data_IF_662218539982
#
_entry.id   IF_662218539982
#
_cell.length_a   1.000
_cell.length_b   1.000
_cell.length_c   1.000
_cell.angle_alpha   90.00
_cell.angle_beta   90.00
_cell.angle_gamma   90.00
#
_symmetry.space_group_name_H-M   'P 1'
#
loop_
_entity.id
_entity.type
_entity.pdbx_description
1 polymer ?
#
# COMPACT_ATOMS: atom_id res chain seq x y z
N UNK A 1 -58.50 -61.11 -12.87
CA UNK A 1 -56.97 -62.33 -13.26
C UNK A 1 -57.12 -63.54 -12.34
N UNK A 2 -57.59 -63.79 -10.92
CA UNK A 2 -56.87 -65.38 -10.37
C UNK A 2 -58.72 -65.83 -10.00
N UNK A 3 -59.67 -64.99 -10.09
CA UNK A 3 -60.73 -65.50 -10.45
C UNK A 3 -61.41 -66.41 -11.76
N UNK A 4 -61.08 -65.78 -12.93
CA UNK A 4 -61.15 -66.21 -14.06
C UNK A 4 -60.21 -67.08 -14.36
N UNK A 5 -59.22 -67.46 -13.85
CA UNK A 5 -58.62 -68.44 -13.88
C UNK A 5 -58.71 -69.55 -13.18
N UNK A 6 -59.42 -69.51 -12.03
CA UNK A 6 -60.15 -70.58 -11.35
C UNK A 6 -61.58 -71.29 -12.04
N UNK A 7 -62.49 -70.65 -13.01
CA UNK A 7 -63.47 -70.65 -13.46
C UNK A 7 -62.96 -71.73 -15.02
N UNK A 8 -61.51 -71.55 -15.08
CA UNK A 8 -61.01 -71.82 -16.78
C UNK A 8 -59.88 -73.55 -16.01
N UNK A 9 -60.45 -73.53 -14.61
CA UNK A 9 -59.52 -74.62 -14.18
C UNK A 9 -59.35 -76.36 -15.13
N UNK A 10 -58.15 -76.93 -16.28
CA UNK A 10 -57.77 -77.86 -16.69
C UNK A 10 -58.25 -77.47 -18.18
N UNK A 11 -58.48 -76.54 -18.52
CA UNK A 11 -58.33 -75.34 -20.49
C UNK A 11 -56.63 -75.13 -20.34
N UNK A 12 -56.66 -75.32 -21.61
CA UNK A 12 -55.21 -74.89 -22.19
C UNK A 12 -55.43 -72.92 -22.45
N UNK A 13 -56.55 -72.82 -22.04
CA UNK A 13 -56.88 -71.05 -22.11
C UNK A 13 -56.27 -70.61 -20.40
N UNK A 14 -56.32 -71.62 -19.48
CA UNK A 14 -56.17 -71.19 -18.09
C UNK A 14 -54.66 -71.31 -18.29
N UNK A 15 -53.52 -72.00 -18.43
CA UNK A 15 -52.25 -71.64 -18.87
C UNK A 15 -51.70 -70.62 -20.12
N UNK A 16 -52.42 -70.16 -20.44
CA UNK A 16 -52.31 -69.14 -21.94
C UNK A 16 -52.94 -67.58 -20.91
N UNK A 17 -53.40 -67.69 -19.87
CA UNK A 17 -53.81 -66.53 -19.24
C UNK A 17 -52.71 -66.42 -18.00
N UNK A 18 -52.65 -67.77 -17.21
CA UNK A 18 -51.35 -67.61 -16.87
C UNK A 18 -50.05 -66.89 -16.91
N UNK A 19 -50.12 -67.82 -18.01
CA UNK A 19 -48.72 -67.06 -18.51
C UNK A 19 -48.98 -65.60 -19.01
N UNK A 20 -49.70 -64.76 -19.27
CA UNK A 20 -50.09 -63.46 -19.67
C UNK A 20 -49.84 -62.77 -18.37
N UNK A 21 -50.77 -63.33 -16.93
CA UNK A 21 -51.05 -62.41 -15.93
C UNK A 21 -49.07 -62.37 -15.01
N UNK A 22 -48.26 -63.56 -15.29
CA UNK A 22 -47.21 -63.58 -14.76
C UNK A 22 -46.43 -62.57 -15.80
N UNK A 23 -46.73 -62.58 -17.09
CA UNK A 23 -45.62 -61.34 -17.87
C UNK A 23 -46.40 -60.09 -17.39
N UNK A 24 -47.75 -60.15 -17.07
CA UNK A 24 -47.19 -58.32 -17.22
C UNK A 24 -47.01 -58.07 -15.32
N UNK A 25 -47.52 -59.39 -14.35
CA UNK A 25 -47.10 -58.73 -13.15
C UNK A 25 -45.12 -58.85 -13.39
N UNK A 26 -44.16 -59.66 -14.42
CA UNK A 26 -42.69 -59.28 -14.64
C UNK A 26 -43.21 -57.98 -14.87
N UNK A 27 -43.38 -57.31 -15.59
CA UNK A 27 -43.51 -55.96 -16.35
C UNK A 27 -43.76 -55.09 -15.74
N UNK A 28 -44.43 -55.03 -14.53
CA UNK A 28 -45.10 -54.31 -13.35
C UNK A 28 -44.08 -54.37 -12.54
N UNK A 29 -43.71 -55.39 -12.04
CA UNK A 29 -42.46 -55.29 -11.20
C UNK A 29 -40.64 -54.74 -11.59
N UNK A 30 -40.54 -55.11 -12.78
CA UNK A 30 -39.70 -54.25 -13.31
C UNK A 30 -39.46 -52.58 -13.42
N UNK A 31 -41.11 -52.67 -14.07
CA UNK A 31 -41.64 -50.72 -14.13
C UNK A 31 -41.22 -49.97 -13.31
N UNK A 32 -41.95 -50.82 -11.91
CA UNK A 32 -41.89 -50.39 -10.15
C UNK A 32 -40.21 -50.17 -9.83
N UNK A 33 -39.49 -50.94 -10.37
CA UNK A 33 -37.93 -50.66 -10.00
C UNK A 33 -37.54 -49.93 -10.16
N UNK A 34 -37.46 -49.78 -12.09
CA UNK A 34 -37.14 -48.44 -12.56
C UNK A 34 -37.80 -47.08 -12.15
N UNK A 35 -39.15 -47.03 -11.60
CA UNK A 35 -39.52 -46.21 -11.40
C UNK A 35 -38.90 -45.42 -9.92
N UNK A 36 -38.79 -46.45 -9.03
CA UNK A 36 -37.76 -46.54 -8.16
C UNK A 36 -35.96 -46.05 -8.29
N UNK A 37 -35.72 -46.45 -8.89
CA UNK A 37 -34.16 -46.12 -9.26
C UNK A 37 -34.55 -44.83 -9.36
N UNK A 38 -35.42 -44.13 -10.49
CA UNK A 38 -35.61 -42.53 -11.07
C UNK A 38 -35.57 -42.26 -10.24
N UNK A 39 -36.27 -42.38 -8.97
CA UNK A 39 -36.68 -41.47 -8.21
C UNK A 39 -35.83 -41.43 -7.15
N UNK A 40 -34.70 -42.78 -6.74
CA UNK A 40 -33.75 -42.12 -5.83
C UNK A 40 -32.63 -41.75 -6.48
N UNK A 41 -32.77 -41.73 -7.95
CA UNK A 41 -31.40 -40.80 -8.61
C UNK A 41 -31.80 -39.32 -8.28
N UNK A 42 -33.11 -38.97 -8.84
CA UNK A 42 -33.87 -37.59 -8.48
C UNK A 42 -33.39 -36.92 -7.16
N UNK A 43 -33.50 -37.66 -6.38
CA UNK A 43 -33.59 -37.28 -5.05
C UNK A 43 -31.91 -36.64 -4.32
N UNK A 44 -31.56 -38.15 -4.86
CA UNK A 44 -29.94 -38.04 -4.61
C UNK A 44 -29.49 -36.42 -5.49
N UNK A 45 -29.48 -36.09 -6.60
CA UNK A 45 -29.19 -35.10 -7.44
C UNK A 45 -29.75 -34.17 -6.75
N UNK A 46 -31.43 -33.94 -5.86
CA UNK A 46 -31.96 -32.86 -5.23
C UNK A 46 -31.04 -32.24 -4.07
N UNK A 47 -30.33 -33.33 -3.35
CA UNK A 47 -29.65 -32.93 -1.90
C UNK A 47 -28.46 -32.71 -2.77
N UNK A 48 -27.80 -32.93 -3.73
CA UNK A 48 -26.63 -32.53 -4.12
C UNK A 48 -26.26 -30.75 -4.58
N UNK A 49 -27.84 -30.55 -5.44
CA UNK A 49 -28.11 -29.38 -6.09
C UNK A 49 -27.61 -28.03 -4.60
N UNK A 50 -28.79 -28.60 -3.76
CA UNK A 50 -28.94 -27.89 -2.56
C UNK A 50 -27.93 -27.72 -1.81
N UNK A 51 -26.87 -28.89 -1.64
CA UNK A 51 -25.45 -28.38 -1.20
C UNK A 51 -24.62 -27.74 -1.96
N UNK A 52 -24.44 -27.42 -3.15
CA UNK A 52 -23.86 -26.89 -3.67
C UNK A 52 -23.88 -25.49 -3.75
N UNK A 53 -25.29 -24.88 -4.23
CA UNK A 53 -26.26 -23.88 -3.96
C UNK A 53 -25.97 -23.16 -2.87
N UNK A 54 -26.04 -23.95 -1.51
CA UNK A 54 -25.62 -23.48 -0.17
C UNK A 54 -23.97 -23.43 -0.29
N UNK A 55 -22.89 -23.95 -0.39
CA UNK A 55 -21.44 -23.31 -0.38
C UNK A 55 -21.35 -22.24 -1.47
N UNK A 56 -21.87 -22.27 -2.73
CA UNK A 56 -21.89 -20.91 -3.51
C UNK A 56 -21.79 -19.75 -3.03
N UNK A 57 -23.35 -19.55 -1.80
CA UNK A 57 -23.90 -18.48 -1.58
C UNK A 57 -22.71 -17.86 -0.55
N UNK A 58 -22.50 -19.26 0.53
CA UNK A 58 -21.56 -19.22 1.80
C UNK A 58 -20.31 -18.49 1.00
N UNK A 59 -20.04 -19.22 0.03
CA UNK A 59 -18.20 -17.92 -0.85
C UNK A 59 -18.67 -16.98 -1.43
N UNK A 60 -19.26 -16.85 -1.74
CA UNK A 60 -20.47 -15.27 -2.58
C UNK A 60 -19.95 -14.02 -1.00
N UNK A 61 -21.33 -14.74 0.14
CA UNK A 61 -20.60 -13.80 1.26
C UNK A 61 -19.50 -13.41 1.69
N UNK A 62 -18.79 -14.90 1.52
CA UNK A 62 -17.68 -14.26 2.09
C UNK A 62 -16.32 -13.62 1.43
N UNK A 63 -16.82 -13.81 0.58
CA UNK A 63 -15.61 -12.80 -0.92
C UNK A 63 -16.43 -11.95 -0.70
N UNK A 64 -17.54 -11.35 -0.72
CA UNK A 64 -18.10 -9.66 0.07
C UNK A 64 -17.29 -9.33 1.01
N UNK A 65 -17.47 -10.24 2.12
CA UNK A 65 -16.90 -9.55 3.50
C UNK A 65 -15.51 -9.42 3.19
N UNK A 66 -14.45 -10.53 2.32
CA UNK A 66 -13.03 -9.97 2.21
C UNK A 66 -12.83 -9.16 1.29
N UNK A 67 -13.44 -8.58 0.30
CA UNK A 67 -13.41 -7.54 -0.42
C UNK A 67 -13.55 -6.11 0.67
N UNK A 68 -15.13 -6.13 1.35
CA UNK A 68 -14.98 -5.26 2.15
C UNK A 68 -14.21 -4.78 3.17
N UNK A 69 -12.98 -5.80 3.79
CA UNK A 69 -12.23 -5.99 4.61
C UNK A 69 -11.06 -5.00 3.94
N UNK A 70 -10.72 -5.91 2.69
CA UNK A 70 -9.68 -5.01 2.00
C UNK A 70 -10.05 -3.34 1.73
N UNK A 71 -11.23 -2.89 1.42
CA UNK A 71 -11.17 -1.73 0.93
C UNK A 71 -10.96 -0.82 2.28
N UNK A 72 -10.99 -1.41 3.39
CA UNK A 72 -11.36 -0.84 4.84
C UNK A 72 -9.70 -0.47 5.11
N UNK A 73 -8.77 -1.15 4.40
CA UNK A 73 -7.18 -0.82 4.60
C UNK A 73 -7.10 0.26 4.36
N UNK A 74 -7.53 0.66 3.16
CA UNK A 74 -7.54 2.46 2.52
C UNK A 74 -7.53 3.49 3.87
N UNK A 75 -6.49 4.65 3.16
CA UNK A 75 -5.73 4.99 3.07
C UNK A 75 -4.73 4.40 3.12
N UNK A 76 -3.03 4.36 2.22
CA UNK A 76 -1.96 4.04 2.74
C UNK A 76 -1.52 4.62 4.10
N UNK A 77 -0.56 4.95 5.16
CA UNK A 77 0.25 5.51 5.99
C UNK A 77 1.31 6.22 5.92
N UNK A 78 1.18 7.14 6.21
CA UNK A 78 2.20 8.20 5.86
C UNK A 78 3.56 8.33 6.58
N UNK A 79 3.74 7.32 6.87
CA UNK A 79 5.00 6.82 7.91
C UNK A 79 5.47 4.95 7.51
N UNK A 80 6.42 5.08 8.23
CA UNK A 80 7.10 3.21 7.94
C UNK A 80 6.52 2.79 8.52
N UNK A 81 6.27 3.17 10.44
CA UNK A 81 5.65 1.85 10.76
C UNK A 81 4.35 1.80 10.82
N UNK A 82 3.41 3.00 10.62
CA UNK A 82 2.11 2.35 9.69
C UNK A 82 2.12 1.88 8.75
N UNK A 83 2.76 2.27 7.49
CA UNK A 83 2.71 1.47 6.66
C UNK A 83 2.88 -0.27 6.75
N UNK A 84 4.22 -0.19 7.21
CA UNK A 84 4.45 -1.88 8.05
C UNK A 84 3.27 -2.50 8.41
N UNK A 85 2.98 -2.05 9.67
CA UNK A 85 1.91 -2.37 10.42
C UNK A 85 0.78 -2.97 8.94
N UNK A 86 0.03 -2.07 7.96
CA UNK A 86 -0.68 -2.32 6.98
C UNK A 86 0.14 -3.69 6.29
N UNK A 87 1.22 -3.62 6.06
CA UNK A 87 1.94 -4.89 5.23
C UNK A 87 1.68 -6.10 5.95
N UNK A 88 1.98 -6.02 7.39
CA UNK A 88 1.68 -7.79 7.94
C UNK A 88 0.41 -7.71 7.81
N UNK A 89 -0.74 -6.65 8.47
CA UNK A 89 -2.19 -6.72 8.60
C UNK A 89 -2.57 -7.44 7.03
N UNK A 90 -2.28 -7.28 5.84
CA UNK A 90 -2.40 -7.29 4.58
C UNK A 90 -2.03 -8.66 4.56
N UNK A 91 -0.35 -8.98 4.75
CA UNK A 91 0.03 -10.62 4.77
C UNK A 91 -0.70 -11.59 5.28
N UNK A 92 -1.55 -11.18 6.65
CA UNK A 92 -2.90 -12.31 6.88
C UNK A 92 -3.65 -12.33 6.58
N UNK A 93 -4.38 -11.51 5.57
CA UNK A 93 -5.24 -11.13 4.87
C UNK A 93 -4.62 -11.76 3.37
N UNK A 94 -3.98 -12.42 3.30
CA UNK A 94 -3.22 -13.08 1.92
C UNK A 94 -3.21 -14.64 2.88
N UNK A 95 -2.84 -14.47 3.68
CA UNK A 95 -2.70 -16.18 4.05
C UNK A 95 -4.41 -17.08 4.35
N UNK A 96 -5.31 -15.78 4.62
CA UNK A 96 -6.44 -16.11 4.54
C UNK A 96 -7.36 -16.73 3.47
N UNK A 97 -6.91 -15.99 2.30
CA UNK A 97 -7.58 -16.15 1.08
C UNK A 97 -6.54 -17.35 0.46
N UNK A 98 -5.14 -17.54 0.75
CA UNK A 98 -4.13 -19.13 0.38
C UNK A 98 -5.54 -20.18 0.76
N UNK A 99 -5.40 -19.74 2.17
CA UNK A 99 -6.56 -21.26 2.76
C UNK A 99 -7.67 -21.31 2.43
N UNK A 100 -8.38 -20.52 1.49
CA UNK A 100 -9.64 -20.78 0.98
C UNK A 100 -10.00 -21.06 -0.33
N UNK A 101 -8.54 -20.52 -1.28
CA UNK A 101 -8.81 -21.23 -2.53
C UNK A 101 -8.73 -22.40 -2.87
N UNK A 102 -8.14 -23.60 -2.33
CA UNK A 102 -8.46 -24.73 -2.54
C UNK A 102 -10.14 -25.18 -2.29
N UNK A 103 -11.16 -24.65 -1.68
CA UNK A 103 -12.22 -24.63 -1.07
C UNK A 103 -13.40 -23.69 -1.90
N UNK A 104 -12.83 -22.42 -2.89
CA UNK A 104 -13.42 -22.18 -4.09
C UNK A 104 -12.56 -23.52 -4.76
N UNK A 105 -12.00 -23.61 -5.47
CA UNK A 105 -11.39 -24.55 -6.47
C UNK A 105 -12.56 -25.42 -6.47
N UNK A 106 -12.49 -26.55 -5.16
CA UNK A 106 -13.50 -27.69 -5.43
C UNK A 106 -14.76 -27.55 -5.23
N UNK A 107 -15.72 -26.54 -4.57
CA UNK A 107 -16.92 -26.23 -5.06
C UNK A 107 -16.44 -25.57 -6.41
N UNK A 108 -16.00 -24.76 -7.21
CA UNK A 108 -16.41 -24.69 -9.08
C UNK A 108 -15.94 -25.84 -9.65
N UNK A 109 -15.37 -27.06 -8.97
CA UNK A 109 -14.88 -28.07 -9.78
C UNK A 109 -16.39 -29.34 -10.11
N UNK A 110 -16.69 -29.06 -8.47
CA UNK A 110 -18.23 -29.56 -7.98
C UNK A 110 -19.30 -29.49 -8.90
N UNK A 111 -19.17 -28.15 -9.08
CA UNK A 111 -20.21 -27.25 -10.23
C UNK A 111 -20.05 -28.20 -11.63
N UNK A 112 -18.70 -27.80 -11.99
CA UNK A 112 -18.46 -28.06 -13.28
C UNK A 112 -18.85 -29.55 -13.73
N UNK A 113 -18.64 -30.55 -12.71
CA UNK A 113 -19.20 -32.24 -12.63
C UNK A 113 -20.26 -32.35 -12.89
N UNK A 114 -20.88 -31.54 -11.91
CA UNK A 114 -22.59 -31.86 -12.01
C UNK A 114 -23.20 -31.50 -12.83
N UNK A 115 -22.44 -30.63 -13.73
CA UNK A 115 -23.31 -29.84 -14.71
C UNK A 115 -22.98 -31.55 -16.12
N UNK A 116 -21.66 -31.35 -16.06
CA UNK A 116 -21.15 -32.83 -16.71
C UNK A 116 -22.36 -33.92 -16.64
N UNK A 117 -22.78 -34.06 -15.73
CA UNK A 117 -22.97 -35.58 -15.13
C UNK A 117 -25.00 -35.87 -15.44
N UNK A 118 -25.09 -34.55 -15.77
CA UNK A 118 -26.66 -34.05 -16.50
C UNK A 118 -27.31 -35.44 -17.36
N UNK A 119 -28.37 -35.91 -16.97
CA UNK A 119 -28.78 -36.92 -17.90
C UNK A 119 -29.30 -36.01 -19.41
N UNK A 120 -28.81 -36.67 -20.67
CA UNK A 120 -29.41 -36.19 -22.04
C UNK A 120 -30.36 -37.78 -21.95
N UNK A 121 -31.01 -37.85 -21.45
CA UNK A 121 -32.55 -38.81 -21.27
C UNK A 121 -33.89 -38.39 -22.08
N UNK A 122 -34.00 -38.08 -23.24
CA UNK A 122 -34.83 -38.34 -24.14
C UNK A 122 -35.39 -39.31 -23.66
N UNK A 123 -36.62 -39.39 -23.11
CA UNK A 123 -37.61 -40.45 -23.99
C UNK A 123 -39.16 -39.72 -22.95
N UNK A 124 -39.70 -38.96 -22.81
CA UNK A 124 -41.16 -38.96 -22.55
C UNK A 124 -41.71 -37.52 -23.54
N UNK A 125 -41.91 -37.63 -25.19
CA UNK A 125 -43.17 -37.06 -25.98
C UNK A 125 -44.40 -37.16 -25.99
N UNK A 126 -44.77 -38.17 -24.60
CA UNK A 126 -46.26 -39.06 -24.36
C UNK A 126 -46.88 -38.13 -23.92
N UNK A 127 -48.35 -37.61 -23.83
CA UNK A 127 -48.85 -37.12 -23.15
C UNK A 127 -48.58 -35.38 -22.32
N UNK A 128 -48.49 -34.89 -22.86
CA UNK A 128 -48.56 -33.50 -22.41
C UNK A 128 -50.29 -33.16 -22.03
N UNK A 129 -50.32 -32.95 -20.65
CA UNK A 129 -51.93 -32.26 -20.00
C UNK A 129 -51.18 -30.81 -19.77
N UNK A 130 -52.14 -29.90 -19.68
CA UNK A 130 -51.17 -28.44 -19.19
C UNK A 130 -51.73 -28.21 -17.69
N UNK A 131 -50.59 -28.53 -16.79
CA UNK A 131 -49.92 -27.47 -15.36
C UNK A 131 -49.27 -28.11 -14.98
N UNK A 132 -48.53 -27.54 -14.04
CA UNK A 132 -46.87 -27.42 -13.83
C UNK A 132 -45.85 -27.10 -14.58
N UNK A 133 -44.42 -26.38 -14.17
CA UNK A 133 -43.51 -26.72 -14.85
C UNK A 133 -42.81 -28.35 -15.24
N UNK A 134 -42.74 -28.66 -16.17
CA UNK A 134 -42.06 -29.83 -16.17
C UNK A 134 -40.80 -30.11 -15.42
N UNK A 135 -40.59 -31.48 -14.68
CA UNK A 135 -39.61 -32.07 -14.04
C UNK A 135 -38.24 -31.36 -14.64
N UNK A 136 -38.07 -31.41 -15.77
CA UNK A 136 -36.98 -31.04 -16.78
C UNK A 136 -36.98 -29.35 -17.13
N UNK A 137 -37.56 -29.28 -16.75
CA UNK A 137 -37.71 -27.19 -16.66
C UNK A 137 -37.12 -26.65 -15.30
N UNK A 138 -37.83 -27.77 -14.25
CA UNK A 138 -37.29 -27.51 -12.69
C UNK A 138 -35.46 -27.71 -12.46
N UNK A 139 -35.34 -28.96 -13.19
CA UNK A 139 -33.70 -29.32 -13.22
C UNK A 139 -32.50 -28.01 -14.13
N UNK A 140 -33.38 -27.72 -15.36
CA UNK A 140 -32.72 -26.98 -15.97
C UNK A 140 -32.85 -25.48 -15.50
N UNK A 141 -33.43 -25.20 -14.78
CA UNK A 141 -34.03 -23.49 -13.79
C UNK A 141 -32.51 -24.08 -12.88
N UNK A 142 -32.19 -24.91 -12.04
CA UNK A 142 -31.35 -25.15 -11.06
C UNK A 142 -30.26 -25.19 -11.72
N UNK A 143 -29.88 -25.89 -12.96
CA UNK A 143 -28.53 -25.98 -13.81
C UNK A 143 -28.06 -24.65 -14.13
N UNK A 144 -29.40 -23.56 -14.40
CA UNK A 144 -28.33 -22.49 -15.11
C UNK A 144 -27.98 -21.60 -13.38
N UNK A 145 -29.13 -21.60 -12.72
CA UNK A 145 -28.72 -20.97 -11.35
C UNK A 145 -27.34 -21.37 -10.95
N UNK A 146 -27.00 -22.63 -10.79
CA UNK A 146 -25.98 -22.94 -9.79
C UNK A 146 -24.57 -22.62 -11.09
N UNK A 147 -25.08 -22.44 -12.71
CA UNK A 147 -23.74 -21.96 -13.31
C UNK A 147 -23.46 -20.63 -13.18
N UNK A 148 -24.46 -19.65 -12.97
CA UNK A 148 -24.53 -18.61 -12.59
C UNK A 148 -23.72 -17.83 -11.60
N UNK A 149 -24.05 -19.11 -10.19
CA UNK A 149 -23.30 -18.47 -9.09
C UNK A 149 -22.20 -19.35 -8.99
N UNK A 150 -21.44 -20.10 -9.72
CA UNK A 150 -19.89 -20.79 -9.60
C UNK A 150 -19.43 -19.68 -10.82
N UNK A 151 -19.88 -19.12 -11.63
CA UNK A 151 -19.61 -17.67 -12.70
C UNK A 151 -18.97 -16.11 -11.79
N UNK A 152 -20.51 -16.30 -11.09
CA UNK A 152 -19.92 -15.03 -9.53
C UNK A 152 -18.73 -15.52 -9.05
N UNK A 153 -19.26 -16.64 -8.08
CA UNK A 153 -17.71 -17.11 -7.50
C UNK A 153 -16.64 -16.87 -8.04
N UNK A 154 -16.52 -17.61 -9.26
CA UNK A 154 -15.18 -17.04 -9.73
C UNK A 154 -14.54 -16.05 -10.17
N UNK A 155 -15.71 -14.86 -10.75
CA UNK A 155 -15.61 -13.54 -10.93
C UNK A 155 -14.70 -12.79 -10.06
N UNK A 156 -15.58 -12.78 -8.66
CA UNK A 156 -15.64 -11.93 -7.67
C UNK A 156 -13.67 -12.46 -6.79
N UNK A 157 -13.87 -14.03 -7.02
CA UNK A 157 -12.41 -14.53 -6.83
C UNK A 157 -11.81 -13.96 -7.22
N UNK A 158 -11.35 -14.25 -8.50
CA UNK A 158 -10.55 -13.59 -9.46
C UNK A 158 -10.25 -11.89 -8.85
N UNK A 159 -11.01 -11.02 -8.83
CA UNK A 159 -11.16 -9.57 -8.53
C UNK A 159 -10.64 -9.28 -7.02
N UNK A 160 -10.78 -10.12 -6.18
CA UNK A 160 -10.12 -10.00 -5.22
C UNK A 160 -8.93 -10.39 -5.00
N UNK A 161 -8.08 -11.20 -5.70
CA UNK A 161 -7.19 -11.44 -6.10
C UNK A 161 -6.43 -10.43 -6.48
N UNK A 162 -7.11 -9.52 -7.52
CA UNK A 162 -6.27 -8.54 -8.33
C UNK A 162 -6.29 -7.40 -7.18
N UNK A 163 -7.12 -6.86 -6.97
CA UNK A 163 -7.06 -5.83 -5.62
C UNK A 163 -6.45 -6.35 -4.94
N UNK A 164 -6.32 -7.67 -4.11
CA UNK A 164 -4.91 -7.58 -3.55
C UNK A 164 -3.56 -8.13 -3.72
N UNK A 165 -3.25 -7.81 -4.74
CA UNK A 165 -2.04 -7.68 -5.20
C UNK A 165 -1.57 -6.48 -6.03
N UNK A 166 -2.58 -5.62 -6.11
CA UNK A 166 -2.51 -4.37 -6.66
C UNK A 166 -2.71 -3.59 -4.96
N UNK A 167 -3.15 -3.88 -4.10
CA UNK A 167 -2.87 -3.30 -2.51
C UNK A 167 -0.98 -3.34 -2.00
N UNK A 168 -1.08 -5.08 -2.75
CA UNK A 168 0.42 -5.30 -1.84
C UNK A 168 1.42 -3.86 -2.39
N UNK A 169 1.41 -3.99 -4.10
CA UNK A 169 1.93 -3.25 -4.45
C UNK A 169 2.20 -2.00 -4.03
N UNK A 170 0.77 -1.56 -3.67
CA UNK A 170 0.91 0.08 -3.56
C UNK A 170 1.51 0.52 -2.16
N UNK A 171 1.30 -0.56 -1.07
CA UNK A 171 1.99 -0.88 0.44
C UNK A 171 3.40 -1.02 0.49
N UNK A 172 3.89 -1.88 -1.31
CA UNK A 172 5.40 -1.91 -1.31
C UNK A 172 6.36 -0.55 -1.73
N UNK A 173 5.44 0.12 -3.03
CA UNK A 173 5.91 1.12 -3.16
C UNK A 173 6.21 2.15 -2.08
N UNK A 174 4.90 2.40 -1.11
CA UNK A 174 4.87 3.18 -0.36
C UNK A 174 6.21 2.81 0.83
N UNK A 175 5.96 1.87 0.94
CA UNK A 175 7.48 1.34 1.90
C UNK A 175 8.84 2.09 1.21
N UNK A 176 9.03 1.25 0.65
CA UNK A 176 10.16 1.48 -0.39
C UNK A 176 10.39 3.54 -0.65
N UNK A 177 9.44 4.19 -0.92
CA UNK A 177 9.70 5.75 -0.95
C UNK A 177 9.96 6.08 0.36
N UNK A 178 8.77 5.70 1.20
CA UNK A 178 8.85 6.21 3.09
C UNK A 178 10.91 5.53 3.44
N UNK A 179 10.98 4.47 3.14
CA UNK A 179 12.27 4.19 3.57
C UNK A 179 13.69 5.33 2.63
N UNK A 180 13.55 5.41 1.52
CA UNK A 180 14.32 6.55 0.77
C UNK A 180 14.51 7.46 1.26
N UNK A 181 13.07 7.94 1.40
CA UNK A 181 12.78 9.80 2.48
C UNK A 181 13.69 9.72 3.71
N UNK A 182 13.83 8.84 4.43
CA UNK A 182 14.16 8.13 6.14
C UNK A 182 15.40 8.19 6.12
N UNK A 183 16.42 7.18 4.82
CA UNK A 183 17.68 7.72 4.64
C UNK A 183 18.42 8.80 4.52
N UNK A 184 17.78 9.66 3.48
CA UNK A 184 17.93 10.88 2.47
C UNK A 184 17.86 11.66 3.94
N UNK A 185 16.75 11.65 4.95
CA UNK A 185 16.60 12.46 5.99
C UNK A 185 17.86 12.68 7.19
N UNK A 186 18.28 10.95 7.26
CA UNK A 186 19.03 10.78 8.26
C UNK A 186 20.33 10.96 8.01
N UNK A 187 21.03 11.01 6.46
CA UNK A 187 21.68 11.46 5.84
C UNK A 187 22.32 12.79 6.11
N UNK A 188 21.40 13.35 6.10
CA UNK A 188 20.96 14.90 6.19
C UNK A 188 21.58 15.35 7.22
N UNK A 189 20.43 15.11 8.46
CA UNK A 189 20.78 15.70 9.92
C UNK A 189 22.17 15.18 10.36
N UNK A 190 22.62 13.46 9.92
CA UNK A 190 24.15 13.35 10.50
C UNK A 190 25.23 14.72 9.50
N UNK A 191 24.69 14.89 8.65
CA UNK A 191 25.61 16.08 8.12
C UNK A 191 25.74 17.52 8.53
N UNK A 192 24.22 18.27 8.84
CA UNK A 192 23.80 19.09 9.82
C UNK A 192 24.70 18.72 10.94
N UNK A 193 24.36 17.79 11.77
CA UNK A 193 25.30 17.39 13.32
C UNK A 193 26.47 18.33 13.56
N UNK A 194 27.52 17.19 11.61
CA UNK A 194 28.77 17.53 12.00
C UNK A 194 28.86 18.83 11.95
N UNK A 195 28.38 19.33 10.75
CA UNK A 195 28.66 21.10 10.68
C UNK A 195 28.68 21.97 12.09
N UNK A 196 26.98 21.77 12.68
CA UNK A 196 27.18 22.52 13.99
C UNK A 196 27.76 21.87 15.08
N UNK A 197 28.87 20.86 15.65
CA UNK A 197 29.53 20.71 16.07
C UNK A 197 30.82 21.26 16.04
N UNK A 198 31.18 21.27 14.26
CA UNK A 198 32.14 22.07 13.66
C UNK A 198 32.15 23.91 13.87
N UNK A 199 31.21 24.41 14.30
CA UNK A 199 30.59 25.55 14.35
C UNK A 199 30.62 26.07 15.43
N UNK A 200 30.12 25.26 16.67
CA UNK A 200 29.88 25.21 18.05
C UNK A 200 31.64 25.13 18.83
N UNK A 201 32.58 24.93 17.88
CA UNK A 201 34.14 24.52 18.35
C UNK A 201 35.19 25.91 18.21
N UNK A 202 34.20 26.83 17.46
CA UNK A 202 34.60 28.33 17.17
C UNK A 202 34.77 28.96 18.40
N UNK A 203 36.11 29.68 18.43
CA UNK A 203 36.51 30.94 19.71
C UNK A 203 35.09 31.85 19.18
N UNK A 204 35.22 32.82 20.14
CA UNK A 204 34.42 34.20 19.95
C UNK A 204 35.56 34.88 19.18
N UNK A 205 35.05 35.44 18.32
CA UNK A 205 36.45 36.54 17.12
C UNK A 205 37.56 37.41 18.40
N UNK A 206 36.83 38.06 19.36
CA UNK A 206 37.60 38.73 20.26
C UNK A 206 38.68 37.86 20.86
N UNK A 207 38.49 36.65 21.36
CA UNK A 207 39.68 35.86 21.71
C UNK A 207 41.02 35.45 21.64
N UNK A 208 41.01 36.03 19.87
CA UNK A 208 42.10 35.59 18.51
C UNK A 208 42.71 36.33 18.58
N UNK A 209 44.10 35.59 18.36
CA UNK A 209 45.08 36.35 18.03
C UNK A 209 44.93 37.72 16.57
N UNK A 210 44.81 38.93 16.56
CA UNK A 210 45.24 39.70 15.54
C UNK A 210 46.03 39.01 14.58
N UNK A 211 47.25 38.96 14.65
CA UNK A 211 48.33 38.19 13.26
C UNK A 211 47.65 37.03 13.23
N UNK A 212 46.60 36.18 13.57
CA UNK A 212 46.16 35.42 12.66
C UNK A 212 44.51 34.89 12.22
N UNK A 213 43.80 36.33 12.27
CA UNK A 213 42.87 36.82 11.78
C UNK A 213 42.28 35.96 10.80
N UNK A 214 43.38 36.73 9.56
CA UNK A 214 43.36 35.94 8.12
C UNK A 214 43.63 34.64 8.12
N UNK A 215 44.13 33.59 8.98
CA UNK A 215 44.04 32.78 8.67
C UNK A 215 42.86 31.94 9.08
N UNK A 216 42.06 32.11 10.39
CA UNK A 216 40.73 31.82 10.66
C UNK A 216 40.27 32.27 9.79
N UNK A 217 39.77 33.65 8.91
CA UNK A 217 38.70 33.85 7.87
C UNK A 217 39.10 33.47 6.94
N UNK A 218 40.00 32.60 6.59
CA UNK A 218 40.95 31.52 4.66
C UNK A 218 40.19 30.26 5.77
N UNK A 219 40.14 29.75 6.75
CA UNK A 219 39.95 28.44 7.71
C UNK A 219 38.03 28.44 6.77
N UNK A 220 37.49 29.57 7.73
CA UNK A 220 36.02 29.95 7.57
C UNK A 220 35.63 29.84 6.39
N UNK A 221 36.20 30.77 5.18
CA UNK A 221 35.77 30.29 3.57
C UNK A 221 36.05 28.93 3.27
N UNK A 222 37.29 28.05 3.61
CA UNK A 222 37.42 26.65 3.36
C UNK A 222 36.12 25.95 3.71
N UNK A 223 35.84 26.01 4.39
CA UNK A 223 35.08 25.22 5.51
C UNK A 223 33.57 25.80 5.25
N UNK A 224 33.42 26.68 4.46
CA UNK A 224 31.67 27.31 3.61
C UNK A 224 31.74 26.57 2.45
N UNK A 225 32.90 26.20 1.71
CA UNK A 225 33.25 25.34 0.32
C UNK A 225 32.69 23.76 0.67
N UNK A 226 33.49 23.65 1.76
CA UNK A 226 33.41 22.32 2.50
C UNK A 226 31.94 21.53 2.31
N UNK A 227 31.08 22.74 3.05
CA UNK A 227 29.53 22.35 3.82
C UNK A 227 28.64 22.80 2.47
N UNK A 228 29.14 22.95 1.56
CA UNK A 228 28.23 23.85 0.37
C UNK A 228 27.07 22.59 -0.52
N UNK A 229 27.75 21.40 -0.65
CA UNK A 229 27.05 20.10 -0.80
C UNK A 229 26.10 19.95 -0.04
N UNK A 230 25.63 20.10 1.48
CA UNK A 230 24.57 19.82 2.03
C UNK A 230 23.07 20.42 1.84
N UNK A 231 23.31 21.71 1.10
CA UNK A 231 22.53 22.17 -0.16
C UNK A 231 21.32 21.12 -1.05
N UNK A 232 22.76 20.64 -1.85
CA UNK A 232 21.87 19.51 -2.86
C UNK A 232 21.17 18.43 -2.02
N UNK A 233 21.73 17.79 -0.53
CA UNK A 233 20.86 16.90 0.27
C UNK A 233 19.54 17.79 0.66
N UNK A 234 19.56 18.95 0.82
CA UNK A 234 18.05 19.72 1.26
C UNK A 234 17.70 19.72 0.00
N UNK A 235 18.01 19.60 -1.06
CA UNK A 235 16.95 19.94 -2.59
C UNK A 235 16.31 18.36 -2.47
N UNK A 236 17.51 17.00 -2.74
CA UNK A 236 16.80 16.06 -2.62
C UNK A 236 16.40 15.32 -1.65
N UNK A 237 15.80 15.81 -0.10
CA UNK A 237 15.34 15.37 1.04
C UNK A 237 13.54 16.16 0.47
N UNK A 238 13.61 17.72 0.49
CA UNK A 238 12.46 18.41 -0.71
C UNK A 238 12.00 17.88 -1.55
N UNK A 239 12.86 17.31 -2.63
CA UNK A 239 12.19 16.33 -3.93
C UNK A 239 11.33 15.03 -3.64
N UNK A 240 12.22 14.13 -2.44
CA UNK A 240 11.44 13.29 -2.25
C UNK A 240 9.96 13.62 -1.51
N UNK A 241 9.87 14.34 -0.75
CA UNK A 241 9.13 14.76 0.27
C UNK A 241 7.99 15.03 -0.88
N UNK A 242 7.78 15.92 -2.28
CA UNK A 242 7.08 16.20 -2.79
C UNK A 242 6.81 14.99 -3.32
N UNK A 243 7.86 13.54 -3.84
CA UNK A 243 6.79 12.67 -4.70
C UNK A 243 5.88 12.61 -3.94
N UNK A 244 5.20 12.59 -2.45
CA UNK A 244 4.28 11.52 -2.00
C UNK A 244 3.10 12.86 -2.08
N UNK A 245 3.26 14.26 -2.63
CA UNK A 245 2.30 14.84 -2.72
C UNK A 245 1.67 14.44 -4.35
N UNK A 246 2.08 13.77 -5.11
CA UNK A 246 2.17 13.55 -6.22
C UNK A 246 1.15 11.90 -6.10
N UNK A 247 1.43 11.17 -4.98
CA UNK A 247 0.85 10.11 -4.95
C UNK A 247 -0.26 9.67 -3.94
N UNK A 248 -0.70 10.83 -3.69
CA UNK A 248 -1.89 10.87 -2.92
C UNK A 248 -1.74 10.32 -1.51
N UNK A 249 -0.57 10.29 -0.93
CA UNK A 249 -0.05 10.15 0.16
C UNK A 249 0.20 11.05 0.81
N UNK A 250 -0.42 11.31 2.20
CA UNK A 250 0.24 12.34 3.11
C UNK A 250 0.89 11.54 4.13
N UNK A 251 2.28 12.53 3.94
CA UNK A 251 2.92 12.11 5.11
C UNK A 251 2.73 13.12 6.49
N UNK A 252 3.63 12.15 7.46
CA UNK A 252 3.13 11.69 8.44
C UNK A 252 2.91 13.12 9.60
N UNK A 253 2.63 13.70 10.53
CA UNK A 253 2.65 14.94 11.10
C UNK A 253 4.50 14.91 11.54
N UNK A 254 5.22 13.83 11.67
CA UNK A 254 6.46 13.41 12.56
C UNK A 254 7.33 13.39 11.27
N UNK A 255 7.29 13.21 10.29
CA UNK A 255 7.79 13.33 8.74
C UNK A 255 7.49 14.94 8.47
N UNK A 256 6.98 15.43 8.77
CA UNK A 256 6.72 17.23 8.03
C UNK A 256 7.69 17.89 9.01
N UNK A 257 7.56 17.88 10.40
CA UNK A 257 8.26 18.70 11.69
C UNK A 257 9.88 17.79 11.29
N UNK A 258 10.29 17.16 11.13
CA UNK A 258 11.18 16.67 10.87
C UNK A 258 12.12 17.29 9.40
N UNK A 259 11.30 17.31 8.37
CA UNK A 259 11.57 18.10 7.57
C UNK A 259 12.11 19.47 7.21
N UNK A 260 10.81 20.33 8.41
CA UNK A 260 11.32 21.26 8.75
C UNK A 260 12.07 21.73 9.14
N UNK A 261 12.64 20.94 10.93
CA UNK A 261 13.49 21.11 11.56
C UNK A 261 15.21 21.11 10.84
N UNK A 262 15.19 20.51 9.97
CA UNK A 262 16.51 20.41 9.13
C UNK A 262 16.79 21.22 8.15
N UNK A 263 15.40 21.54 7.24
CA UNK A 263 15.84 23.01 6.51
C UNK A 263 16.01 23.98 7.12
N UNK A 264 15.34 24.37 8.57
CA UNK A 264 15.38 25.21 9.70
C UNK A 264 16.92 25.54 10.18
N UNK A 265 17.87 24.45 10.17
CA UNK A 265 18.96 24.17 10.70
C UNK A 265 19.69 24.64 9.84
N UNK A 266 19.73 23.84 8.28
CA UNK A 266 20.57 24.33 7.22
C UNK A 266 20.62 25.94 6.96
N UNK A 267 19.01 26.22 7.15
CA UNK A 267 19.41 28.21 7.15
C UNK A 267 19.98 28.75 8.20
N UNK A 268 19.53 28.29 8.99
CA UNK A 268 20.50 28.99 10.60
C UNK A 268 21.99 28.90 10.27
N UNK A 269 22.41 27.66 10.12
CA UNK A 269 24.02 26.87 9.58
C UNK A 269 24.59 28.47 9.19
N UNK A 270 23.73 28.48 7.66
CA UNK A 270 24.39 29.21 6.45
C UNK A 270 24.62 30.67 7.13
N UNK A 271 23.63 30.98 7.61
CA UNK A 271 23.44 32.39 8.41
C UNK A 271 24.58 32.54 9.40
N UNK A 272 24.75 31.60 10.39
CA UNK A 272 25.88 31.46 11.36
C UNK A 272 27.35 31.40 10.31
N UNK A 273 27.19 31.02 9.41
CA UNK A 273 29.08 31.03 8.99
C UNK A 273 28.96 32.38 8.45
N UNK A 274 28.55 33.13 7.64
CA UNK A 274 28.03 34.35 6.57
C UNK A 274 28.55 34.86 8.18
N UNK A 275 27.72 35.11 9.14
CA UNK A 275 28.08 36.30 10.11
C UNK A 275 28.98 36.19 10.79
N UNK A 276 30.08 34.63 10.61
CA UNK A 276 31.68 34.71 11.24
C UNK A 276 32.42 35.24 10.67
N UNK A 277 31.84 35.03 9.11
CA UNK A 277 33.28 35.65 7.92
C UNK A 277 33.00 37.02 8.09
N UNK A 278 31.78 37.66 8.37
CA UNK A 278 31.88 39.27 8.72
C UNK A 278 32.22 39.61 9.77
N UNK A 279 32.07 38.94 10.75
CA UNK A 279 32.90 39.33 12.13
C UNK A 279 34.46 39.14 11.87
N UNK A 280 35.04 37.89 11.74
CA UNK A 280 36.14 38.34 11.20
C UNK A 280 36.86 38.88 10.16
N UNK A 281 36.20 39.05 9.13
CA UNK A 281 36.60 39.95 8.01
C UNK A 281 37.01 41.60 8.85
N UNK A 282 35.38 41.76 9.29
CA UNK A 282 35.71 43.09 9.92
C UNK A 282 36.34 43.46 11.48
N UNK A 283 36.95 42.59 12.34
CA UNK A 283 38.11 42.13 13.28
C UNK A 283 39.77 42.49 12.06
N UNK A 284 39.49 41.83 11.16
CA UNK A 284 40.62 42.16 10.81
C UNK A 284 40.78 43.39 9.82
N UNK A 285 39.81 44.08 9.74
CA UNK A 285 39.93 45.35 8.56
C UNK A 285 40.04 46.04 9.78
N UNK A 286 39.53 46.26 11.28
CA UNK A 286 39.55 47.50 12.56
C UNK A 286 41.13 47.26 13.25
N UNK A 287 41.33 45.90 13.33
CA UNK A 287 42.73 45.42 14.00
C UNK A 287 43.75 45.33 13.63
N UNK A 288 43.76 44.57 12.09
CA UNK A 288 44.65 44.38 11.83
C UNK A 288 45.92 44.75 10.86
N UNK A 289 47.17 44.69 11.10
CA UNK A 289 48.12 45.26 10.59
C UNK A 289 48.47 46.27 9.74
N UNK A 290 47.28 46.81 8.86
CA UNK A 290 47.13 47.69 7.69
C UNK A 290 46.27 48.83 9.19
N UNK A 291 45.10 48.53 10.03
CA UNK A 291 44.54 49.26 10.59
C UNK A 291 44.54 50.48 10.76
N UNK A 292 43.87 51.52 11.07
CA UNK A 292 44.67 52.83 11.81
C UNK A 292 43.31 53.27 13.21
N UNK A 293 42.59 52.01 13.02
CA UNK A 293 41.71 52.24 14.18
C UNK A 293 41.87 52.73 15.53
N UNK A 294 43.14 51.63 15.71
CA UNK A 294 44.05 52.52 17.15
C UNK A 294 44.30 53.80 17.46
N UNK A 295 44.74 55.10 16.32
CA UNK A 295 44.84 55.93 16.00
C UNK A 295 43.06 56.72 16.49
N UNK A 296 42.08 56.78 15.90
CA UNK A 296 40.74 57.51 16.55
C UNK A 296 40.83 57.64 17.92
N UNK A 297 40.71 56.40 18.61
CA UNK A 297 40.94 56.19 20.35
C UNK A 297 42.13 56.56 21.26
N UNK A 298 43.07 57.54 20.12
CA UNK A 298 44.34 58.04 21.22
C UNK A 298 44.44 59.00 21.46
N UNK A 299 42.91 59.98 20.82
CA UNK A 299 43.26 61.56 21.21
C UNK A 299 42.04 61.44 21.64
N UNK A 300 41.19 62.65 22.51
CA UNK A 300 40.20 63.40 22.64
C UNK A 300 39.59 64.07 21.91
N UNK A 301 38.51 64.31 21.50
CA UNK A 301 37.18 65.17 20.18
C UNK A 301 37.82 66.54 21.55
N UNK A 302 38.20 67.46 20.47
CA UNK A 302 37.84 67.50 18.92
C UNK A 302 38.96 67.35 18.17
N UNK A 303 39.95 66.41 18.57
CA UNK A 303 41.56 66.02 17.55
C UNK A 303 40.89 64.86 17.62
N UNK A 304 41.63 64.16 16.01
CA UNK A 304 41.59 62.89 15.71
C UNK A 304 43.28 62.73 15.44
N UNK A 305 43.59 61.70 15.72
CA UNK A 305 45.39 61.15 14.73
C UNK A 305 45.06 60.98 13.39
N UNK A 306 45.70 60.64 12.52
CA UNK A 306 46.01 60.26 11.49
C UNK A 306 47.60 60.07 10.53
N UNK A 307 47.30 59.04 9.65
CA UNK A 307 48.15 58.45 8.91
C UNK A 307 48.72 59.24 7.59
N UNK A 308 49.54 59.85 6.92
CA UNK A 308 49.67 60.45 5.89
C UNK A 308 50.18 59.10 4.55
N UNK A 309 50.12 59.04 3.56
CA UNK A 309 50.48 57.98 2.68
C UNK A 309 51.62 57.66 2.57
N UNK A 310 53.14 58.69 3.27
CA UNK A 310 54.04 58.27 3.70
C UNK A 310 54.38 57.78 5.06
N UNK A 311 53.55 57.26 5.60
CA UNK A 311 53.53 56.67 6.86
C UNK A 311 53.92 57.95 8.20
N UNK A 312 53.37 59.32 7.93
CA UNK A 312 54.12 60.18 8.81
C UNK A 312 52.62 60.77 9.78
N UNK A 313 52.45 60.50 11.27
CA UNK A 313 51.58 60.95 11.73
C UNK A 313 50.71 62.11 11.76
N UNK A 314 49.77 62.52 11.43
CA UNK A 314 49.25 63.63 11.92
C UNK A 314 48.37 64.44 12.35
N UNK A 315 47.68 65.56 13.15
CA UNK A 315 46.49 65.28 13.79
C UNK A 315 45.73 66.44 13.18
N UNK A 316 44.59 65.85 13.47
CA UNK A 316 43.23 66.84 12.61
C UNK A 316 42.66 67.72 13.59
N UNK A 317 42.04 68.56 13.68
CA UNK A 317 41.51 69.68 14.84
C UNK A 317 39.73 70.09 13.92
N UNK A 318 38.95 69.23 14.67
CA UNK A 318 37.70 69.54 14.04
C UNK A 318 36.92 70.40 14.83
N UNK A 319 37.24 71.46 15.22
CA UNK A 319 37.01 72.60 15.65
C UNK A 319 37.30 73.68 14.68
N UNK A 320 38.60 74.04 14.42
CA UNK A 320 39.33 74.46 13.43
C UNK A 320 39.70 74.15 12.38
N UNK A 321 38.81 73.12 11.76
CA UNK A 321 39.47 72.44 10.60
C UNK A 321 40.92 72.75 10.54
N UNK A 322 42.22 72.60 11.00
CA UNK A 322 43.29 72.54 10.91
C UNK A 322 44.01 71.32 11.36
N UNK A 323 45.37 70.80 10.21
CA UNK A 323 45.99 70.54 10.56
C UNK A 323 47.32 70.27 10.88
N UNK A 324 48.15 69.51 11.86
CA UNK A 324 49.32 69.47 12.78
C UNK A 324 50.02 68.65 12.48
#
# INVERSE_FOLDING_TARGET
GQKILRSLEGSDDAALLQRRLDNMNFRWSELRKKSLNIRSHLEASSDQWKRLHLSLQELLAWLQLKDDELKQQAPIGGDLPTVQKQNDTHRAFKRELKTKEPIIMSALETVRVFLAEQPLEGLEKLYQEPRELSPEERAQNVTKLLRRQADEVKTEWDKLNLNSADWQKKIDEALERLQELQEAMDELDLKLRQAEVTKGSWQPVGDLLIDSLQDYLEKVKVYRAEIAPIKENVNHVNDLAHQFTSSDIQLSPYNLNCLEDLTTRWKLLQVAIDERIRQLHEAHRDFGPTSQHFLSTSVQGPWERAISPNKVPYYINHETQTTC
#
